data_IF_658673791498
#
_entry.id   IF_658673791498
#
_cell.length_a   1.000
_cell.length_b   1.000
_cell.length_c   1.000
_cell.angle_alpha   90.00
_cell.angle_beta   90.00
_cell.angle_gamma   90.00
#
_symmetry.space_group_name_H-M   'P 1'
#
loop_
_entity.id
_entity.type
_entity.pdbx_description
1 polymer ?
#
# COMPACT_ATOMS: atom_id res chain seq x y z
N UNK A 1 3.88 -13.84 16.53
CA UNK A 1 5.01 -13.87 17.79
C UNK A 1 3.61 -13.44 19.00
N UNK A 2 4.41 -14.41 19.71
CA UNK A 2 4.13 -14.54 21.63
C UNK A 2 4.10 -12.91 22.00
N UNK A 3 3.29 -12.20 22.52
CA UNK A 3 3.31 -10.97 22.89
C UNK A 3 2.77 -10.80 24.41
N UNK A 4 3.57 -9.86 25.39
CA UNK A 4 3.33 -9.23 26.32
C UNK A 4 2.61 -8.15 26.45
N UNK A 5 2.01 -7.62 25.17
CA UNK A 5 1.29 -6.14 25.35
C UNK A 5 -0.15 -6.67 25.77
N UNK A 6 -0.56 -5.49 26.18
CA UNK A 6 -1.79 -5.43 26.64
C UNK A 6 -3.14 -5.46 25.71
N UNK A 7 -2.92 -5.37 24.60
CA UNK A 7 -3.97 -6.19 23.25
C UNK A 7 -3.53 -7.69 22.99
N UNK A 8 -2.93 -7.76 23.26
CA UNK A 8 -2.15 -9.54 22.85
C UNK A 8 -3.62 -10.80 22.82
N UNK A 9 -3.50 -10.97 21.92
CA UNK A 9 -4.76 -11.68 21.60
C UNK A 9 -4.41 -13.04 22.48
N UNK A 10 -5.48 -13.83 23.21
CA UNK A 10 -5.51 -14.53 23.94
C UNK A 10 -6.28 -15.62 22.82
N UNK A 11 -5.07 -17.27 22.88
CA UNK A 11 -5.47 -18.34 21.94
C UNK A 11 -5.70 -19.69 22.96
N UNK A 12 -6.90 -20.44 23.08
CA UNK A 12 -7.15 -21.46 23.60
C UNK A 12 -5.44 -22.34 23.64
N UNK A 13 -5.45 -22.98 24.60
CA UNK A 13 -4.18 -24.36 24.58
C UNK A 13 -4.29 -24.97 23.03
N UNK A 14 -5.66 -25.56 22.89
CA UNK A 14 -6.07 -26.73 21.83
C UNK A 14 -5.59 -25.70 20.44
N UNK A 15 -4.92 -24.81 20.35
CA UNK A 15 -4.98 -23.99 18.87
C UNK A 15 -3.98 -22.92 19.11
N UNK A 16 -3.03 -23.18 20.19
CA UNK A 16 -1.35 -23.17 20.15
C UNK A 16 -0.31 -23.50 19.50
N UNK A 17 0.05 -22.80 18.79
CA UNK A 17 1.63 -23.34 18.05
C UNK A 17 2.51 -24.38 19.01
N UNK A 18 2.85 -25.65 18.83
CA UNK A 18 3.18 -26.26 19.62
C UNK A 18 4.53 -25.91 20.12
N UNK A 19 5.60 -24.71 19.62
CA UNK A 19 6.45 -24.10 19.78
C UNK A 19 6.68 -22.98 21.14
N UNK A 20 5.18 -22.88 21.08
CA UNK A 20 4.73 -21.62 22.24
C UNK A 20 3.55 -21.90 22.82
N UNK A 21 2.90 -23.37 23.33
CA UNK A 21 2.16 -23.80 24.21
C UNK A 21 2.24 -22.86 25.61
N UNK A 22 2.83 -22.80 25.98
CA UNK A 22 3.41 -22.07 27.33
C UNK A 22 2.63 -20.62 27.33
N UNK A 23 2.62 -19.88 25.72
CA UNK A 23 2.12 -18.56 25.89
C UNK A 23 1.04 -18.54 25.38
N UNK A 24 0.21 -17.27 26.42
CA UNK A 24 -1.19 -17.57 26.03
C UNK A 24 -1.67 -16.70 25.30
N UNK A 25 -0.75 -15.10 25.17
CA UNK A 25 -0.90 -14.02 24.25
C UNK A 25 -0.19 -13.68 23.35
N UNK A 26 -0.83 -13.67 22.00
CA UNK A 26 0.01 -13.48 21.10
C UNK A 26 -0.56 -12.26 19.95
N UNK A 27 0.93 -11.67 18.84
CA UNK A 27 -0.07 -10.26 18.33
C UNK A 27 -1.33 -10.90 17.83
N UNK A 28 -2.42 -9.99 17.45
CA UNK A 28 -3.56 -10.06 16.84
C UNK A 28 -2.92 -9.57 15.10
N UNK A 29 -2.36 -10.42 14.61
CA UNK A 29 -2.02 -10.28 13.19
C UNK A 29 -2.88 -9.51 12.45
N UNK A 30 -4.08 -9.95 12.28
CA UNK A 30 -5.59 -9.95 11.48
C UNK A 30 -5.91 -8.39 11.76
N UNK A 31 -5.62 -7.66 13.04
CA UNK A 31 -6.14 -6.67 13.51
C UNK A 31 -5.13 -5.74 12.72
N UNK A 32 -3.88 -5.99 12.89
CA UNK A 32 -2.96 -5.17 12.31
C UNK A 32 -2.99 -4.93 10.98
N UNK A 33 -3.31 -6.28 10.41
CA UNK A 33 -3.46 -6.14 8.85
C UNK A 33 -4.81 -5.23 8.03
N UNK A 34 -6.29 -5.40 8.88
CA UNK A 34 -6.95 -4.85 8.63
C UNK A 34 -6.35 -3.05 8.89
N UNK A 35 -6.14 -2.43 10.03
CA UNK A 35 -5.43 -1.63 10.22
C UNK A 35 -4.58 -0.62 9.34
N UNK A 36 -3.74 -1.93 8.93
CA UNK A 36 -2.80 -1.05 7.48
C UNK A 36 -3.92 -1.13 6.59
N UNK A 37 -4.91 -2.00 6.39
CA UNK A 37 -5.26 -2.27 4.66
C UNK A 37 -6.36 -0.53 4.83
N UNK A 38 -7.12 -0.31 5.90
CA UNK A 38 -7.73 1.02 5.79
C UNK A 38 -6.85 1.97 5.84
N UNK A 39 -5.74 2.22 6.45
CA UNK A 39 -4.60 3.08 6.61
C UNK A 39 -4.06 3.52 4.96
N UNK A 40 -3.27 2.54 4.44
CA UNK A 40 -3.01 2.52 3.06
C UNK A 40 -4.43 3.03 2.13
N UNK A 41 -5.98 2.49 2.24
CA UNK A 41 -6.69 3.42 1.09
C UNK A 41 -6.77 4.64 1.82
N UNK A 42 -6.84 5.32 3.21
CA UNK A 42 -7.15 6.59 3.48
C UNK A 42 -6.06 7.38 3.33
N UNK A 43 -4.79 7.25 3.41
CA UNK A 43 -3.87 7.60 2.72
C UNK A 43 -3.64 7.92 0.53
N UNK A 44 -4.03 7.19 0.28
CA UNK A 44 -4.38 6.50 -0.88
C UNK A 44 -5.82 7.88 -1.44
N UNK A 45 -6.76 7.91 -0.57
CA UNK A 45 -8.23 8.71 -0.86
C UNK A 45 -7.20 10.29 -0.49
N UNK A 46 -6.76 10.49 0.15
CA UNK A 46 -5.91 12.07 0.86
C UNK A 46 -4.87 12.24 -0.44
N UNK A 47 -3.93 11.38 -0.61
CA UNK A 47 -3.23 11.76 -2.11
C UNK A 47 -4.07 12.23 -3.23
N UNK A 48 -5.24 11.19 -3.52
CA UNK A 48 -5.69 11.43 -4.95
C UNK A 48 -6.62 12.95 -4.47
N UNK A 49 -7.26 13.01 -3.67
CA UNK A 49 -7.66 14.23 -3.39
C UNK A 49 -6.94 15.78 -2.81
N UNK A 50 -5.46 15.54 -2.78
CA UNK A 50 -4.84 16.32 -2.35
C UNK A 50 -3.63 17.24 -3.39
N UNK A 51 -3.49 16.17 -4.32
CA UNK A 51 -2.36 16.00 -5.20
C UNK A 51 -2.91 15.62 -6.76
N UNK A 52 -3.00 16.49 -7.61
CA UNK A 52 -3.06 15.53 -8.86
C UNK A 52 -2.21 15.08 -9.45
N UNK A 53 -2.20 13.62 -9.35
CA UNK A 53 -0.69 12.66 -9.50
C UNK A 53 -1.23 12.31 -11.04
N UNK A 54 0.07 11.69 -11.62
CA UNK A 54 -0.21 11.22 -13.23
C UNK A 54 -1.25 10.05 -13.29
N UNK A 55 -1.54 9.76 -13.79
CA UNK A 55 -1.95 8.19 -14.59
C UNK A 55 -1.19 6.88 -14.10
N UNK A 56 -1.45 6.14 -13.61
CA UNK A 56 -0.63 5.08 -12.74
C UNK A 56 0.47 5.46 -11.60
N UNK A 57 0.58 6.67 -11.04
CA UNK A 57 1.24 6.96 -10.11
C UNK A 57 0.51 6.53 -8.74
N UNK A 58 -0.75 6.73 -9.14
CA UNK A 58 -1.68 6.02 -7.57
C UNK A 58 -1.23 5.09 -7.37
N UNK A 59 -1.45 3.57 -8.71
CA UNK A 59 -1.37 2.88 -8.78
C UNK A 59 0.34 2.15 -8.00
N UNK A 60 0.93 2.88 -8.47
CA UNK A 60 2.45 2.36 -7.68
C UNK A 60 2.26 3.02 -6.01
N UNK A 61 1.80 3.89 -5.68
CA UNK A 61 1.67 4.11 -4.97
C UNK A 61 1.09 3.06 -4.02
N UNK A 62 0.02 2.03 -4.06
CA UNK A 62 -0.73 1.36 -4.14
C UNK A 62 0.49 0.19 -3.64
N UNK A 63 0.71 -0.63 -4.33
CA UNK A 63 1.92 -0.99 -4.61
C UNK A 63 2.92 -0.80 -3.84
N UNK A 64 3.49 0.49 -3.29
CA UNK A 64 4.44 0.54 -2.62
C UNK A 64 3.77 0.39 -1.36
N UNK A 65 2.82 0.88 -0.52
CA UNK A 65 1.85 1.28 0.32
C UNK A 65 1.29 -0.32 1.01
N UNK A 66 1.16 -1.20 0.00
CA UNK A 66 1.07 -2.55 0.60
C UNK A 66 1.90 -3.38 0.60
N UNK A 67 3.26 -3.51 -0.17
CA UNK A 67 4.90 -3.65 0.06
C UNK A 67 5.24 -4.02 1.63
N UNK A 68 4.78 -2.49 1.49
CA UNK A 68 5.57 -1.71 3.44
C UNK A 68 4.69 -2.63 3.93
N UNK A 69 3.91 -2.87 4.10
CA UNK A 69 2.63 -3.64 5.33
C UNK A 69 2.73 -4.79 5.20
N UNK A 70 3.05 -4.95 3.87
CA UNK A 70 3.84 -6.55 3.57
C UNK A 70 4.75 -7.26 4.79
N UNK A 71 5.90 -6.59 4.34
CA UNK A 71 7.21 -6.62 5.13
C UNK A 71 6.90 -6.41 7.06
N UNK A 72 5.88 -5.53 6.99
CA UNK A 72 6.33 -5.29 8.31
C UNK A 72 5.08 -6.53 8.87
N UNK A 73 3.88 -6.86 8.15
CA UNK A 73 3.33 -8.12 8.75
C UNK A 73 3.87 -9.12 8.89
N UNK A 74 4.51 -9.61 7.35
CA UNK A 74 5.77 -10.86 7.60
C UNK A 74 6.72 -10.64 8.82
N UNK A 75 6.91 -10.08 9.37
CA UNK A 75 7.61 -9.92 10.54
C UNK A 75 7.14 -10.54 11.63
N UNK A 76 6.16 -10.36 11.88
CA UNK A 76 5.36 -10.80 12.94
C UNK A 76 4.51 -11.88 12.52
N UNK A 77 4.62 -12.55 11.89
CA UNK A 77 3.84 -13.92 11.62
C UNK A 77 5.01 -15.02 11.86
N UNK A 78 4.76 -16.11 12.51
CA UNK A 78 5.39 -17.41 13.32
C UNK A 78 5.16 -18.56 11.94
N UNK A 79 4.45 -18.32 10.99
CA UNK A 79 3.82 -19.35 10.53
C UNK A 79 4.91 -20.20 9.90
N UNK A 80 5.21 -21.31 9.30
CA UNK A 80 6.21 -21.99 8.71
C UNK A 80 5.94 -21.29 7.49
N UNK A 81 7.41 -20.71 6.46
CA UNK A 81 6.99 -20.35 4.94
C UNK A 81 8.45 -20.75 4.05
N UNK A 82 8.37 -21.05 3.21
CA UNK A 82 9.53 -20.70 2.23
C UNK A 82 10.49 -19.73 2.25
N UNK A 83 11.95 -20.49 3.13
CA UNK A 83 12.99 -18.93 3.48
C UNK A 83 13.82 -19.74 2.43
N UNK A 84 14.41 -18.14 2.03
CA UNK A 84 15.79 -18.18 1.30
C UNK A 84 16.89 -17.17 2.27
N UNK A 85 17.92 -18.39 2.73
CA UNK A 85 18.91 -17.26 3.57
C UNK A 85 18.19 -16.96 5.19
N UNK A 86 17.41 -17.64 5.61
CA UNK A 86 16.78 -17.15 6.87
C UNK A 86 15.79 -16.21 6.68
N UNK A 87 15.39 -15.94 5.83
CA UNK A 87 14.45 -14.69 5.34
C UNK A 87 13.42 -15.30 4.40
N UNK A 88 12.19 -14.96 4.84
CA UNK A 88 10.67 -15.29 3.81
C UNK A 88 10.46 -14.76 2.54
N UNK A 89 10.36 -15.50 1.62
CA UNK A 89 10.94 -15.31 0.10
C UNK A 89 10.13 -13.95 0.13
N UNK A 90 8.86 -13.86 0.41
CA UNK A 90 7.58 -12.47 0.56
C UNK A 90 8.40 -11.14 0.91
N UNK A 91 9.53 -11.53 1.60
CA UNK A 91 9.77 -9.99 2.26
C UNK A 91 10.80 -9.40 0.98
N UNK A 92 11.77 -10.86 0.49
CA UNK A 92 12.58 -10.07 -0.91
C UNK A 92 11.65 -9.79 -1.90
N UNK A 93 10.39 -10.34 -2.31
CA UNK A 93 9.48 -9.54 -2.92
C UNK A 93 8.79 -8.09 -2.95
N UNK A 94 8.90 -8.18 -1.65
CA UNK A 94 8.65 -7.15 -0.73
C UNK A 94 8.96 -6.09 -0.90
N UNK A 95 10.53 -6.01 -0.53
CA UNK A 95 11.71 -5.35 -0.69
C UNK A 95 11.91 -4.74 -2.13
N UNK A 96 11.78 -5.92 -3.16
CA UNK A 96 11.57 -5.34 -5.05
C UNK A 96 10.78 -4.46 -4.96
N UNK A 97 9.54 -4.52 -4.94
CA UNK A 97 7.92 -4.11 -5.34
C UNK A 97 8.47 -2.69 -4.79
N UNK A 98 8.64 -2.30 -3.28
CA UNK A 98 9.07 -0.92 -2.33
C UNK A 98 10.00 -0.46 -3.84
N UNK A 99 10.96 -0.97 -3.90
CA UNK A 99 12.22 0.01 -4.84
C UNK A 99 11.64 0.36 -5.96
N UNK A 100 10.87 -0.79 -6.89
CA UNK A 100 10.68 -0.46 -8.23
C UNK A 100 9.49 0.09 -8.15
N UNK A 101 7.88 -0.01 -6.89
CA UNK A 101 7.06 1.05 -7.46
C UNK A 101 7.44 2.53 -7.29
N UNK A 102 8.75 3.12 -6.05
CA UNK A 102 9.44 3.76 -5.79
C UNK A 102 10.04 4.67 -6.62
N UNK A 103 10.74 3.99 -7.58
CA UNK A 103 11.75 4.45 -8.67
C UNK A 103 10.59 5.12 -9.62
N UNK A 104 9.72 3.71 -10.14
CA UNK A 104 8.62 4.67 -11.38
C UNK A 104 7.47 5.47 -10.70
N UNK A 105 7.47 5.58 -9.16
CA UNK A 105 6.60 7.06 -8.89
C UNK A 105 7.87 8.45 -9.08
N UNK A 106 8.69 8.28 -9.12
CA UNK A 106 10.12 9.12 -8.56
C UNK A 106 9.84 9.94 -10.56
N UNK A 107 10.73 8.60 -11.26
CA UNK A 107 10.78 8.36 -12.42
C UNK A 107 9.53 9.42 -13.23
N UNK A 108 8.55 8.45 -13.00
CA UNK A 108 6.97 9.36 -13.70
C UNK A 108 6.57 10.38 -13.19
N UNK A 109 7.15 10.64 -11.64
CA UNK A 109 6.82 12.30 -11.41
C UNK A 109 7.55 13.56 -12.09
N UNK A 110 8.27 13.14 -11.82
CA UNK A 110 9.63 13.99 -12.73
C UNK A 110 9.79 14.16 -14.32
N UNK A 111 9.31 13.14 -14.90
CA UNK A 111 9.09 13.42 -16.79
C UNK A 111 8.07 13.83 -17.41
N UNK A 112 7.44 14.13 -16.35
CA UNK A 112 5.84 15.68 -16.73
C UNK A 112 6.12 16.59 -17.22
N UNK A 113 6.47 17.30 -18.68
CA UNK A 113 6.74 18.67 -18.94
C UNK A 113 4.89 19.07 -18.70
N UNK A 114 4.70 19.90 -17.93
CA UNK A 114 3.61 20.49 -17.88
C UNK A 114 3.64 21.20 -19.25
N UNK A 115 3.27 21.02 -20.11
CA UNK A 115 3.67 21.22 -21.46
C UNK A 115 2.30 21.27 -22.50
N UNK A 116 1.19 20.15 -22.23
CA UNK A 116 -0.14 20.11 -23.10
C UNK A 116 -1.14 20.19 -22.00
N UNK A 117 -2.04 21.18 -21.95
CA UNK A 117 -3.33 21.86 -21.79
C UNK A 117 -3.68 21.62 -23.18
N UNK A 118 -5.24 20.85 -22.83
CA UNK A 118 -6.12 20.43 -24.13
C UNK A 118 -6.24 22.29 -25.17
N UNK A 119 -5.94 22.19 -26.27
CA UNK A 119 -5.47 23.27 -27.05
C UNK A 119 -7.00 23.96 -26.54
N UNK A 120 -7.00 25.15 -26.63
CA UNK A 120 -8.33 26.53 -26.27
C UNK A 120 -9.07 25.94 -27.16
N UNK A 121 -10.53 25.24 -26.92
CA UNK A 121 -11.63 24.92 -26.96
C UNK A 121 -12.16 26.79 -27.85
N UNK A 122 -11.45 26.51 -29.68
CA UNK A 122 -12.05 27.82 -30.22
C UNK A 122 -13.87 27.62 -29.73
N UNK A 123 -14.08 28.41 -29.28
CA UNK A 123 -15.32 29.03 -29.07
C UNK A 123 -15.68 29.50 -30.63
N UNK A 124 -16.32 29.09 -31.71
CA UNK A 124 -16.42 29.45 -32.94
C UNK A 124 -17.86 30.57 -32.86
N UNK A 125 -17.34 31.38 -32.84
CA UNK A 125 -18.46 32.64 -32.21
C UNK A 125 -19.60 32.07 -33.37
N UNK A 126 -20.56 31.42 -32.47
CA UNK A 126 -21.86 31.18 -33.55
C UNK A 126 -22.09 32.97 -34.17
N UNK A 127 -21.98 33.13 -34.98
CA UNK A 127 -22.45 34.61 -35.96
C UNK A 127 -23.88 34.69 -35.79
N UNK A 128 -24.51 35.55 -34.95
CA UNK A 128 -25.83 36.01 -34.63
C UNK A 128 -26.09 36.40 -36.02
N UNK A 129 -27.13 35.74 -36.48
CA UNK A 129 -27.63 36.60 -37.39
C UNK A 129 -28.12 37.89 -37.34
N UNK A 130 -27.62 39.14 -37.64
CA UNK A 130 -28.44 40.50 -37.67
C UNK A 130 -29.72 40.55 -37.86
N UNK A 131 -30.97 40.11 -37.60
CA UNK A 131 -32.05 40.30 -38.62
C UNK A 131 -32.32 41.66 -39.36
N UNK A 132 -32.70 42.25 -39.96
CA UNK A 132 -33.03 42.94 -41.05
C UNK A 132 -33.39 44.49 -40.80
#
# INVERSE_FOLDING_TARGET
>A
GPTDLPWGLEISPANRPIEDVEQETFHPTFLYEALWSFSAAGVLLLVERRFRLRPGNLFALYVLLYSIGRVWIEMLRVDPSHELGGVRLNVYVAVLAIILSAAFFVFWQRTWNRGAGPPPRKVETMAVPRER
#
